data_IF_338512204281
#
_entry.id   IF_338512204281
#
_cell.length_a   1.000
_cell.length_b   1.000
_cell.length_c   1.000
_cell.angle_alpha   90.00
_cell.angle_beta   90.00
_cell.angle_gamma   90.00
#
_symmetry.space_group_name_H-M   'P 1'
#
loop_
_entity.id
_entity.type
_entity.pdbx_description
1 polymer ?
#
# COMPACT_ATOMS: atom_id res chain seq x y z
N UNK A 1 0.39 -5.14 -13.18
CA UNK A 1 -0.89 -6.12 -13.29
C UNK A 1 -2.00 -5.98 -14.60
N UNK A 2 -2.41 -4.98 -15.58
CA UNK A 2 -2.95 -5.42 -16.47
C UNK A 2 -3.16 -6.57 -17.39
N UNK A 3 -2.26 -7.03 -17.43
CA UNK A 3 -2.17 -8.56 -17.67
C UNK A 3 -3.43 -9.57 -17.17
N UNK A 4 -3.45 -9.32 -15.96
CA UNK A 4 -4.02 -10.36 -14.83
C UNK A 4 -5.66 -9.97 -15.39
N UNK A 5 -6.07 -8.62 -15.80
CA UNK A 5 -7.47 -7.69 -15.51
C UNK A 5 -7.57 -8.88 -17.29
N UNK A 6 -6.59 -8.65 -18.08
CA UNK A 6 -7.06 -8.94 -19.75
C UNK A 6 -7.03 -10.56 -19.54
N UNK A 7 -6.90 -11.67 -18.57
CA UNK A 7 -7.08 -12.96 -18.26
C UNK A 7 -7.98 -13.32 -17.44
N UNK A 8 -8.67 -12.44 -17.39
CA UNK A 8 -10.17 -12.11 -16.25
C UNK A 8 -9.85 -12.81 -15.15
N UNK A 9 -8.50 -12.00 -13.65
CA UNK A 9 -8.22 -11.98 -12.55
C UNK A 9 -9.41 -10.95 -12.11
N UNK A 10 -9.98 -11.61 -11.20
CA UNK A 10 -10.84 -11.16 -10.16
C UNK A 10 -10.05 -9.66 -9.38
N UNK A 11 -10.72 -8.50 -9.50
CA UNK A 11 -9.94 -7.27 -9.24
C UNK A 11 -9.16 -7.44 -7.46
N UNK A 12 -10.50 -7.96 -6.46
CA UNK A 12 -9.77 -8.61 -5.44
C UNK A 12 -8.42 -9.18 -5.41
N UNK A 13 -7.96 -10.49 -6.56
CA UNK A 13 -6.89 -11.17 -6.42
C UNK A 13 -5.88 -10.37 -6.59
N UNK A 14 -5.95 -9.39 -7.75
CA UNK A 14 -5.27 -8.54 -8.19
C UNK A 14 -4.79 -7.34 -6.70
N UNK A 15 -6.02 -6.65 -6.27
CA UNK A 15 -5.93 -5.94 -4.87
C UNK A 15 -4.69 -6.83 -3.67
N UNK A 16 -5.22 -7.88 -3.61
CA UNK A 16 -4.42 -8.93 -2.71
C UNK A 16 -2.56 -8.72 -3.14
N UNK A 17 -2.91 -8.75 -4.37
CA UNK A 17 -1.18 -9.67 -4.48
C UNK A 17 -0.53 -8.49 -4.64
N UNK A 18 -1.46 -7.12 -4.75
CA UNK A 18 -0.56 -5.64 -4.63
C UNK A 18 -0.02 -5.56 -3.13
N UNK A 19 -0.82 -6.03 -2.65
CA UNK A 19 -0.93 -6.03 -0.62
C UNK A 19 0.03 -6.89 -0.73
N UNK A 20 0.35 -8.06 -0.98
CA UNK A 20 2.03 -8.74 -1.05
C UNK A 20 2.91 -8.18 -1.48
N UNK A 21 2.86 -7.83 -2.96
CA UNK A 21 3.77 -6.63 -3.14
C UNK A 21 4.21 -6.03 -2.59
N UNK A 22 4.00 -5.36 -1.54
CA UNK A 22 3.67 -4.17 -0.94
C UNK A 22 4.68 -4.55 0.33
N UNK A 23 3.90 -5.79 0.83
CA UNK A 23 4.26 -6.54 2.10
C UNK A 23 6.12 -7.44 1.78
N UNK A 24 6.45 -7.46 0.72
CA UNK A 24 7.08 -7.65 0.39
C UNK A 24 8.26 -6.56 -0.03
N UNK A 25 8.40 -5.76 -0.65
CA UNK A 25 8.89 -4.79 -0.99
C UNK A 25 9.41 -3.87 0.55
N UNK A 26 8.45 -3.71 1.45
CA UNK A 26 8.72 -2.86 2.45
C UNK A 26 9.72 -3.91 3.28
N UNK A 27 9.47 -4.92 3.21
CA UNK A 27 10.44 -6.01 4.37
C UNK A 27 12.01 -5.92 3.72
N UNK A 28 11.52 -6.21 2.08
CA UNK A 28 13.04 -6.19 1.92
C UNK A 28 14.13 -5.22 1.79
N UNK A 29 13.60 -3.87 1.72
CA UNK A 29 14.07 -3.12 1.93
C UNK A 29 14.54 -2.67 3.60
N UNK A 30 13.40 -2.90 4.48
CA UNK A 30 13.57 -2.92 5.45
C UNK A 30 14.76 -3.78 6.38
N UNK A 31 15.09 -5.12 5.41
CA UNK A 31 16.23 -5.96 6.09
C UNK A 31 17.93 -5.58 5.06
N UNK A 32 17.49 -4.97 4.29
CA UNK A 32 18.63 -4.48 3.44
C UNK A 32 20.15 -3.22 4.14
N UNK A 33 20.86 -4.34 3.51
CA UNK A 33 22.14 -4.42 4.21
C UNK A 33 23.24 -3.30 2.99
N UNK A 34 22.69 -4.08 1.75
CA UNK A 34 23.74 -3.46 0.50
C UNK A 34 22.52 -2.21 -0.33
N UNK A 35 23.29 -1.71 -0.76
CA UNK A 35 22.61 -1.10 -1.99
C UNK A 35 22.22 -2.01 -2.78
N UNK A 36 22.55 -2.90 -3.45
CA UNK A 36 22.31 -3.14 -4.41
C UNK A 36 20.55 -4.12 -4.29
N UNK A 37 20.91 -4.50 -3.29
CA UNK A 37 19.13 -5.06 -2.88
C UNK A 37 18.52 -3.86 -2.49
N UNK A 38 18.21 -2.64 -2.36
CA UNK A 38 17.54 -1.49 -2.95
C UNK A 38 16.94 -1.42 -4.56
N UNK A 39 17.67 -1.70 -5.23
CA UNK A 39 18.06 -1.71 -6.72
C UNK A 39 16.79 -2.96 -7.06
N UNK A 40 17.16 -3.93 -6.49
CA UNK A 40 15.91 -5.20 -6.77
C UNK A 40 14.52 -4.96 -6.60
N UNK A 41 14.61 -4.04 -5.41
CA UNK A 41 13.21 -3.79 -4.17
C UNK A 41 12.47 -2.86 -5.59
N UNK A 42 13.23 -2.03 -6.43
CA UNK A 42 12.61 -1.00 -7.71
C UNK A 42 11.40 -2.30 -8.56
N UNK A 43 12.43 -3.55 -8.79
CA UNK A 43 11.53 -4.11 -9.69
C UNK A 43 10.29 -4.49 -9.23
N UNK A 44 9.78 -4.48 -7.54
CA UNK A 44 8.63 -5.30 -7.43
C UNK A 44 7.26 -3.65 -7.14
N UNK A 45 8.24 -2.61 -6.73
CA UNK A 45 7.57 -1.28 -6.71
C UNK A 45 5.95 -0.64 -7.39
N UNK A 46 6.55 -1.17 -8.66
CA UNK A 46 5.23 -0.86 -9.96
C UNK A 46 3.81 -1.61 -9.38
N UNK A 47 4.29 -3.00 -9.00
CA UNK A 47 2.90 -3.64 -8.49
C UNK A 47 2.55 -3.29 -7.12
N UNK A 48 3.16 -2.38 -6.19
CA UNK A 48 2.60 -2.24 -4.78
C UNK A 48 1.09 -0.96 -5.26
N UNK A 49 1.33 -0.30 -6.35
CA UNK A 49 0.41 0.65 -6.69
C UNK A 49 -0.76 -0.07 -7.31
N UNK A 50 -1.05 -0.82 -7.39
CA UNK A 50 -2.37 -1.21 -7.69
C UNK A 50 -3.41 -1.22 -6.79
N UNK A 51 -2.87 -1.24 -5.05
CA UNK A 51 -4.27 -1.44 -4.52
C UNK A 51 -4.84 -0.51 -3.87
N UNK A 52 -4.42 0.67 -4.45
CA UNK A 52 -4.97 2.23 -4.34
C UNK A 52 -5.99 3.04 -5.06
N UNK A 53 -5.42 1.60 -6.58
CA UNK A 53 -6.28 1.85 -7.71
C UNK A 53 -7.52 1.44 -7.91
N UNK A 54 -7.61 0.23 -7.16
CA UNK A 54 -8.45 -0.90 -7.23
C UNK A 54 -9.47 -1.01 -6.07
N UNK A 55 -8.85 -0.39 -4.81
CA UNK A 55 -9.83 -0.41 -3.68
C UNK A 55 -11.35 0.36 -3.99
N UNK A 56 -11.32 1.89 -4.78
CA UNK A 56 -12.67 2.44 -4.81
C UNK A 56 -13.29 1.66 -6.04
N UNK A 57 -12.85 1.11 -7.19
CA UNK A 57 -13.24 0.34 -8.25
C UNK A 57 -14.54 -0.62 -6.92
N UNK A 58 -13.41 -1.38 -5.90
CA UNK A 58 -14.17 -2.56 -5.41
C UNK A 58 -15.56 -2.07 -4.58
N UNK A 59 -15.38 -0.97 -4.21
CA UNK A 59 -16.11 -0.53 -2.89
C UNK A 59 -17.74 -0.07 -3.98
N UNK A 60 -17.45 0.87 -4.65
CA UNK A 60 -18.47 0.96 -5.87
C UNK A 60 -19.55 -0.42 -5.81
N UNK A 61 -18.96 -1.57 -5.59
CA UNK A 61 -19.98 -2.32 -6.39
C UNK A 61 -20.91 -3.21 -5.03
N UNK A 62 -20.44 -2.47 -3.67
CA UNK A 62 -21.27 -2.31 -2.96
C UNK A 62 -21.79 -1.84 -2.18
N UNK A 63 -21.84 -0.66 -3.24
CA UNK A 63 -22.98 0.65 -2.70
C UNK A 63 -23.65 0.97 -4.12
N UNK A 64 -25.18 1.26 -3.15
CA UNK A 64 -26.41 1.52 -4.20
C UNK A 64 -25.77 2.84 -4.83
N UNK A 65 -26.06 3.55 -6.20
CA UNK A 65 -25.87 4.23 -7.07
C UNK A 65 -25.95 5.45 -6.01
N UNK A 66 -27.15 6.17 -5.37
CA UNK A 66 -27.25 7.43 -4.73
C UNK A 66 -25.95 7.53 -2.90
N UNK A 67 -25.19 6.02 -2.77
CA UNK A 67 -24.58 6.03 -1.38
C UNK A 67 -23.21 6.35 -2.07
N UNK A 68 -22.40 6.19 -3.38
CA UNK A 68 -21.32 5.76 -3.96
C UNK A 68 -20.42 7.72 -3.60
N UNK A 69 -21.37 8.48 -4.09
CA UNK A 69 -20.67 9.80 -4.32
C UNK A 69 -20.04 10.47 -3.07
N UNK A 70 -21.36 10.21 -1.58
CA UNK A 70 -20.74 10.71 -0.21
C UNK A 70 -19.13 9.34 0.43
N UNK A 71 -19.66 8.40 -0.08
CA UNK A 71 -19.02 7.47 0.40
C UNK A 71 -16.86 7.88 -0.52
N UNK A 72 -17.23 7.93 -1.55
CA UNK A 72 -16.10 8.40 -2.22
C UNK A 72 -15.18 9.61 -1.59
N UNK A 73 -16.17 10.92 -1.59
CA UNK A 73 -15.83 12.13 -0.69
C UNK A 73 -15.49 11.26 0.55
N UNK A 74 -15.94 10.59 1.52
CA UNK A 74 -15.21 10.63 2.45
C UNK A 74 -13.49 9.90 2.26
N UNK A 75 -13.67 9.25 1.41
CA UNK A 75 -12.54 8.22 1.22
C UNK A 75 -11.43 9.19 0.91
N UNK A 76 -12.01 9.97 -0.15
CA UNK A 76 -11.11 11.18 -0.57
C UNK A 76 -10.07 12.05 0.47
N UNK A 77 -10.90 12.04 1.37
CA UNK A 77 -11.00 13.04 2.35
C UNK A 77 -9.96 12.90 3.54
N UNK A 78 -10.04 11.25 3.88
CA UNK A 78 -9.34 10.30 4.55
C UNK A 78 -7.65 10.53 4.17
N UNK A 79 -7.85 10.54 2.84
CA UNK A 79 -6.33 9.71 2.33
C UNK A 79 -6.14 11.45 2.36
N UNK A 80 -6.51 12.17 1.86
CA UNK A 80 -6.16 13.77 1.80
C UNK A 80 -5.45 14.21 3.34
N UNK A 81 -6.15 13.96 4.30
CA UNK A 81 -5.78 13.68 5.60
C UNK A 81 -4.18 13.14 5.63
N UNK A 82 -4.13 11.73 5.67
CA UNK A 82 -3.29 10.95 6.13
C UNK A 82 -2.20 10.94 4.67
N UNK A 83 -2.16 11.82 3.36
CA UNK A 83 -1.11 12.37 2.94
C UNK A 83 -0.87 13.81 3.42
N UNK A 84 -1.53 14.84 3.88
CA UNK A 84 -0.74 15.69 4.50
C UNK A 84 0.13 15.71 5.67
N UNK A 85 -0.98 14.62 7.06
CA UNK A 85 -0.30 14.42 8.40
C UNK A 85 1.33 13.19 8.06
N UNK A 86 0.52 12.16 7.17
CA UNK A 86 1.50 11.31 7.21
C UNK A 86 3.12 11.63 6.85
N UNK A 87 3.36 12.62 5.90
CA UNK A 87 5.01 12.43 5.46
C UNK A 87 5.51 13.02 6.84
N UNK A 88 4.98 14.28 7.37
CA UNK A 88 5.55 14.70 8.67
C UNK A 88 5.49 13.87 9.71
N UNK A 89 4.77 12.93 10.39
CA UNK A 89 4.74 12.22 11.31
C UNK A 89 5.68 11.12 10.88
N UNK A 90 5.64 10.54 9.61
CA UNK A 90 6.78 9.51 9.07
C UNK A 90 8.03 10.07 9.44
N UNK A 91 8.47 11.16 8.96
CA UNK A 91 9.67 12.24 8.99
C UNK A 91 10.18 11.98 10.49
N UNK A 92 8.90 12.50 11.44
CA UNK A 92 9.24 12.15 12.54
C UNK A 92 9.60 11.27 13.30
N UNK A 93 8.75 10.06 13.47
CA UNK A 93 9.61 8.75 13.36
C UNK A 93 10.54 8.67 13.05
N UNK A 94 11.23 8.97 11.43
CA UNK A 94 12.21 8.26 10.93
C UNK A 94 13.64 9.42 11.49
N UNK A 95 13.23 10.47 12.05
CA UNK A 95 14.25 10.90 13.02
C UNK A 95 14.72 10.57 14.28
N UNK A 96 13.65 9.78 15.09
CA UNK A 96 13.86 9.51 16.08
C UNK A 96 14.22 7.81 16.29
N UNK A 97 14.08 7.38 15.00
CA UNK A 97 14.28 5.81 14.56
C UNK A 97 15.93 5.69 13.86
N UNK A 98 15.88 6.27 13.14
CA UNK A 98 17.24 6.45 12.37
C UNK A 98 18.87 5.73 12.63
N UNK A 99 18.88 6.40 14.19
CA UNK A 99 19.87 6.24 14.51
C UNK A 99 20.04 4.75 15.27
N UNK A 100 19.53 4.41 15.50
CA UNK A 100 19.41 2.87 16.07
C UNK A 100 19.03 1.70 15.16
N UNK A 101 18.04 2.06 14.07
CA UNK A 101 17.19 1.38 13.34
C UNK A 101 17.14 2.06 11.72
N UNK A 102 17.91 2.10 11.07
CA UNK A 102 17.65 2.81 9.57
C UNK A 102 16.31 2.41 8.81
N UNK A 103 16.00 1.37 8.99
CA UNK A 103 14.87 0.86 7.90
C UNK A 103 13.68 0.80 8.46
N UNK A 104 13.54 1.14 10.18
CA UNK A 104 12.35 0.87 11.18
C UNK A 104 11.24 1.00 11.18
N UNK A 105 11.08 2.36 9.88
CA UNK A 105 9.72 2.78 9.35
C UNK A 105 9.13 2.08 8.24
N UNK A 106 10.04 1.50 7.44
CA UNK A 106 9.67 0.43 6.26
C UNK A 106 9.40 -0.93 7.19
N UNK A 107 10.16 -1.05 8.32
CA UNK A 107 9.34 -2.48 8.81
C UNK A 107 8.40 -2.49 9.77
N UNK A 108 7.68 -1.23 9.70
CA UNK A 108 6.45 -0.61 10.63
C UNK A 108 5.63 -0.98 9.63
N UNK A 109 5.81 -0.05 8.69
CA UNK A 109 4.94 -0.50 7.63
C UNK A 109 4.42 -1.88 6.59
N UNK A 110 5.60 -2.50 6.44
CA UNK A 110 5.47 -4.29 6.26
C UNK A 110 4.35 -5.06 7.82
N UNK A 111 4.56 -4.43 8.59
CA UNK A 111 3.79 -5.34 9.71
C UNK A 111 2.31 -4.43 9.63
N UNK A 112 2.54 -3.32 9.16
CA UNK A 112 0.84 -2.73 9.24
C UNK A 112 0.05 -3.31 8.11
N UNK A 113 1.25 -3.59 7.04
CA UNK A 113 0.21 -4.21 5.66
C UNK A 113 -0.63 -5.34 5.86
N UNK A 114 -0.23 -6.11 6.53
CA UNK A 114 -0.76 -7.36 6.99
C UNK A 114 -2.32 -7.15 7.59
N UNK A 115 -2.69 -6.19 8.32
CA UNK A 115 -4.12 -5.54 8.43
C UNK A 115 -4.69 -5.67 7.33
N UNK A 116 -4.52 -4.63 5.87
CA UNK A 116 -5.58 -4.67 5.00
C UNK A 116 -5.27 -5.67 4.03
N UNK A 117 -4.32 -6.56 4.04
CA UNK A 117 -4.33 -7.47 3.77
C UNK A 117 -5.28 -9.06 4.22
N UNK A 118 -5.14 -9.06 5.18
CA UNK A 118 -6.02 -10.11 6.33
C UNK A 118 -7.28 -9.48 5.89
N UNK A 119 -7.93 -8.33 5.41
CA UNK A 119 -9.14 -7.50 5.35
C UNK A 119 -10.20 -7.52 4.33
N UNK A 120 -8.91 -8.09 2.93
CA UNK A 120 -9.07 -8.06 1.62
C UNK A 120 -9.10 -9.89 1.07
N UNK A 121 -9.01 -10.73 1.91
CA UNK A 121 -8.95 -12.04 1.85
C UNK A 121 -10.69 -12.52 2.67
#
# INVERSE_FOLDING_TARGET
MKILNYIGANDAIICILSHICFGIYSLWISLAQYGWQLYLALLINPFTSYQSVLTIPMISKWLEVHERNNVFTLVTEINTIIVAFGGSLFNWIYARTVTYQKNFTLLLASGICIIPCILNM
#
